data_IF_141197102851
#
_entry.id   IF_141197102851
#
_cell.length_a   1.000
_cell.length_b   1.000
_cell.length_c   1.000
_cell.angle_alpha   90.00
_cell.angle_beta   90.00
_cell.angle_gamma   90.00
#
_symmetry.space_group_name_H-M   'P 1'
#
loop_
_entity.id
_entity.type
_entity.pdbx_description
1 polymer ?
#
# COMPACT_ATOMS: atom_id res chain seq x y z
N UNK A 1 -43.97 6.59 -18.35
CA UNK A 1 -44.44 6.23 -17.35
C UNK A 1 -43.34 6.07 -16.33
N UNK A 2 -43.52 7.30 -15.35
CA UNK A 2 -43.03 7.01 -14.10
C UNK A 2 -43.57 6.58 -12.74
N UNK A 3 -43.29 5.45 -12.79
CA UNK A 3 -44.01 4.65 -11.32
C UNK A 3 -43.29 5.77 -10.22
N UNK A 4 -44.15 6.55 -9.59
CA UNK A 4 -43.72 7.16 -8.80
C UNK A 4 -44.08 6.87 -7.50
N UNK A 5 -44.60 5.44 -7.35
CA UNK A 5 -45.00 4.44 -6.20
C UNK A 5 -44.03 3.75 -5.37
N UNK A 6 -42.86 3.72 -5.99
CA UNK A 6 -42.03 3.01 -5.42
C UNK A 6 -40.49 3.96 -4.54
N UNK A 7 -41.22 5.11 -4.12
CA UNK A 7 -40.44 5.70 -3.39
C UNK A 7 -41.00 5.52 -1.74
N UNK A 8 -40.05 4.74 -1.22
CA UNK A 8 -40.42 4.40 0.13
C UNK A 8 -40.75 5.64 0.89
N UNK A 9 -41.74 5.66 1.56
CA UNK A 9 -42.30 6.83 2.24
C UNK A 9 -41.38 8.03 2.82
N UNK A 10 -40.77 8.95 2.37
CA UNK A 10 -39.75 9.54 3.52
C UNK A 10 -40.31 10.30 4.54
N UNK A 11 -40.50 9.64 5.59
CA UNK A 11 -40.93 9.74 7.06
C UNK A 11 -40.57 11.50 7.31
N UNK A 12 -41.57 12.13 7.51
CA UNK A 12 -42.30 13.62 8.21
C UNK A 12 -40.58 14.44 7.95
N UNK A 13 -40.32 15.16 6.76
CA UNK A 13 -39.19 15.71 7.01
C UNK A 13 -39.94 17.02 6.84
N UNK A 14 -39.40 17.62 7.58
CA UNK A 14 -40.46 19.64 7.21
C UNK A 14 -39.66 20.35 6.87
N UNK A 15 -38.91 19.86 6.24
CA UNK A 15 -37.75 20.88 5.32
C UNK A 15 -37.97 20.18 3.84
N UNK A 16 -37.97 21.49 3.31
CA UNK A 16 -37.79 21.47 1.28
C UNK A 16 -36.67 20.57 0.75
N UNK A 17 -37.13 19.74 0.51
CA UNK A 17 -36.24 18.33 -0.19
C UNK A 17 -35.94 19.12 -2.03
N UNK A 18 -34.42 19.14 -2.36
CA UNK A 18 -34.51 19.56 -4.10
C UNK A 18 -34.77 18.32 -4.63
N UNK A 19 -35.97 18.45 -5.45
CA UNK A 19 -36.04 17.08 -6.56
C UNK A 19 -35.15 17.68 -7.89
N UNK A 20 -35.21 18.45 -8.38
CA UNK A 20 -34.95 19.12 -9.82
C UNK A 20 -33.45 20.20 -10.01
N UNK A 21 -32.03 20.00 -10.14
CA UNK A 21 -31.10 21.23 -10.29
C UNK A 21 -31.82 21.53 -12.33
N UNK A 22 -31.71 22.69 -12.49
CA UNK A 22 -31.67 23.26 -14.06
C UNK A 22 -30.72 23.87 -13.73
N UNK A 23 -29.34 23.33 -14.50
CA UNK A 23 -27.93 25.03 -15.24
C UNK A 23 -28.25 24.93 -16.50
N UNK A 24 -28.35 26.46 -16.59
CA UNK A 24 -28.33 26.83 -17.91
C UNK A 24 -26.75 27.80 -18.36
N UNK A 25 -26.19 27.22 -19.18
CA UNK A 25 -25.57 27.59 -19.46
C UNK A 25 -25.04 28.00 -20.85
N UNK A 26 -24.55 29.32 -21.21
CA UNK A 26 -24.23 30.30 -22.37
C UNK A 26 -23.08 29.85 -22.82
N UNK A 27 -22.72 29.57 -24.04
CA UNK A 27 -21.17 29.72 -24.18
C UNK A 27 -20.86 30.95 -25.33
N UNK A 28 -19.95 31.04 -25.03
CA UNK A 28 -19.21 32.06 -25.79
C UNK A 28 -18.06 31.49 -27.13
N UNK A 29 -17.91 31.74 -28.32
CA UNK A 29 -18.92 32.86 -28.88
C UNK A 29 -20.02 32.50 -29.52
N UNK A 30 -21.04 31.70 -29.52
CA UNK A 30 -21.44 31.49 -30.39
C UNK A 30 -22.66 31.74 -29.78
N UNK A 31 -23.58 32.20 -28.76
CA UNK A 31 -24.56 32.42 -28.40
C UNK A 31 -25.32 31.22 -28.47
N UNK A 32 -24.89 30.06 -27.70
CA UNK A 32 -25.57 28.76 -28.08
C UNK A 32 -25.72 28.75 -26.48
N UNK A 33 -27.03 28.40 -26.01
CA UNK A 33 -27.38 28.09 -24.56
C UNK A 33 -28.03 26.89 -24.81
N UNK A 34 -27.29 26.12 -23.58
CA UNK A 34 -27.54 24.61 -22.88
C UNK A 34 -28.10 25.11 -21.81
N UNK A 35 -29.06 23.99 -21.37
CA UNK A 35 -29.39 23.48 -20.13
C UNK A 35 -29.40 21.95 -20.01
N UNK A 36 -28.88 21.74 -18.37
CA UNK A 36 -28.30 20.64 -17.95
C UNK A 36 -29.50 20.38 -17.30
N UNK A 37 -30.22 19.62 -16.86
CA UNK A 37 -30.88 19.02 -15.88
C UNK A 37 -31.09 17.67 -14.96
N UNK A 38 -30.69 17.67 -13.91
CA UNK A 38 -30.16 17.02 -12.62
C UNK A 38 -31.56 16.42 -11.96
N UNK A 39 -31.91 15.32 -12.08
CA UNK A 39 -33.07 14.47 -11.05
C UNK A 39 -32.49 14.22 -9.62
N UNK A 40 -33.26 14.46 -8.95
CA UNK A 40 -32.74 14.28 -7.62
C UNK A 40 -33.51 12.86 -7.09
N UNK A 41 -32.99 11.77 -6.82
CA UNK A 41 -34.07 11.11 -6.15
C UNK A 41 -33.81 10.45 -5.11
N UNK A 42 -32.79 10.73 -4.25
CA UNK A 42 -32.54 10.31 -3.27
C UNK A 42 -31.86 11.63 -2.68
N UNK A 43 -32.11 12.13 -1.34
CA UNK A 43 -31.67 13.37 -0.58
C UNK A 43 -31.53 13.27 0.51
N UNK A 44 -29.95 13.07 1.57
CA UNK A 44 -30.02 12.72 2.64
C UNK A 44 -29.85 14.72 3.12
N UNK A 45 -30.30 15.01 3.66
CA UNK A 45 -30.31 16.35 4.38
C UNK A 45 -29.14 16.60 5.60
N UNK A 46 -29.21 15.55 6.61
CA UNK A 46 -28.50 15.67 7.74
C UNK A 46 -27.52 14.28 7.46
N UNK A 47 -26.50 14.69 6.67
CA UNK A 47 -25.50 14.04 6.72
C UNK A 47 -24.46 14.05 8.14
N UNK A 48 -24.45 12.88 8.70
CA UNK A 48 -23.44 12.87 10.11
C UNK A 48 -22.38 13.48 9.46
N UNK A 49 -20.81 13.99 10.38
CA UNK A 49 -19.77 14.50 10.18
C UNK A 49 -19.20 13.30 9.05
N UNK A 50 -19.32 12.07 9.72
CA UNK A 50 -18.58 10.99 9.52
C UNK A 50 -19.33 10.76 7.53
N UNK A 51 -20.65 10.55 7.60
CA UNK A 51 -20.80 10.53 6.52
C UNK A 51 -20.80 11.68 4.98
N UNK A 52 -20.46 12.95 5.99
CA UNK A 52 -20.26 13.94 5.23
C UNK A 52 -18.60 13.86 4.51
N UNK A 53 -17.85 13.41 5.59
CA UNK A 53 -16.41 13.05 5.16
C UNK A 53 -16.17 11.85 3.69
N UNK A 54 -16.96 11.16 4.45
CA UNK A 54 -17.25 9.88 3.36
C UNK A 54 -17.20 10.38 2.11
N UNK A 55 -18.22 10.82 2.02
CA UNK A 55 -19.19 11.59 0.87
C UNK A 55 -18.38 12.54 0.09
N UNK A 56 -17.25 12.91 0.65
CA UNK A 56 -16.33 14.02 0.27
C UNK A 56 -14.89 13.36 -0.34
N UNK A 57 -15.27 11.88 0.07
CA UNK A 57 -13.47 10.94 0.17
C UNK A 57 -13.81 10.26 -1.32
N UNK A 58 -12.95 9.91 -1.79
CA UNK A 58 -12.41 9.47 -2.99
C UNK A 58 -12.28 7.72 -2.94
N UNK A 59 -13.48 7.39 -4.07
CA UNK A 59 -13.37 5.65 -3.58
C UNK A 59 -12.44 5.02 -4.04
N UNK A 60 -12.37 4.06 -3.32
CA UNK A 60 -11.57 2.99 -3.68
C UNK A 60 -11.43 2.67 -4.94
N UNK A 61 -9.54 2.80 -5.25
CA UNK A 61 -9.21 1.93 -6.66
C UNK A 61 -9.20 3.38 -7.35
N UNK A 62 -9.52 4.54 -7.08
CA UNK A 62 -9.58 5.80 -8.04
C UNK A 62 -8.40 6.21 -7.89
N UNK A 63 -7.66 6.95 -9.01
CA UNK A 63 -6.39 7.57 -9.00
C UNK A 63 -6.86 8.98 -10.09
N UNK A 64 -6.63 9.89 -9.73
CA UNK A 64 -6.94 11.25 -10.28
C UNK A 64 -5.66 11.97 -10.48
N UNK A 65 -4.96 12.02 -11.67
CA UNK A 65 -3.67 12.39 -11.90
C UNK A 65 -3.49 13.65 -11.73
N UNK A 66 -4.38 14.87 -11.87
CA UNK A 66 -4.54 16.34 -11.45
C UNK A 66 -4.35 16.67 -10.26
N UNK A 67 -4.50 15.60 -9.50
CA UNK A 67 -4.80 15.99 -7.92
C UNK A 67 -3.80 16.59 -6.87
N UNK A 68 -3.71 17.57 -6.92
CA UNK A 68 -2.76 18.07 -5.41
C UNK A 68 -2.79 17.25 -4.19
N UNK A 69 -1.44 16.52 -3.70
CA UNK A 69 -1.17 16.00 -2.70
C UNK A 69 -1.49 16.94 -1.31
N UNK A 70 -3.26 16.64 -0.74
CA UNK A 70 -3.31 17.48 0.52
C UNK A 70 -2.42 16.83 1.84
N UNK A 71 -1.94 15.80 1.68
CA UNK A 71 -1.77 15.46 2.76
C UNK A 71 0.00 14.61 2.55
N UNK A 72 0.92 15.13 3.45
CA UNK A 72 2.29 14.29 3.06
C UNK A 72 2.45 13.27 3.24
N UNK A 73 3.20 12.01 2.02
CA UNK A 73 3.66 10.81 2.90
C UNK A 73 4.24 10.64 4.48
N UNK A 74 3.75 9.67 5.30
CA UNK A 74 5.22 9.47 6.14
C UNK A 74 6.60 9.33 5.97
N UNK A 75 7.68 10.23 6.03
CA UNK A 75 8.84 10.32 5.20
C UNK A 75 9.82 9.79 6.77
N UNK A 76 9.40 9.89 7.79
CA UNK A 76 10.13 9.55 9.30
C UNK A 76 10.11 8.52 9.70
N UNK A 77 10.63 7.66 9.01
CA UNK A 77 10.45 5.74 8.89
C UNK A 77 11.87 5.88 9.92
N UNK A 78 12.14 4.82 11.14
CA UNK A 78 12.98 4.46 11.82
C UNK A 78 13.77 3.45 10.83
N UNK A 79 15.32 3.86 10.79
CA UNK A 79 16.22 3.49 10.12
C UNK A 79 16.61 1.42 10.39
N UNK A 80 16.02 1.47 11.47
CA UNK A 80 15.46 0.05 12.78
C UNK A 80 13.75 -0.24 12.63
N UNK A 81 13.51 -1.60 11.35
CA UNK A 81 12.23 -1.93 12.14
C UNK A 81 11.50 -3.16 12.10
N UNK A 82 11.31 -3.38 12.81
CA UNK A 82 10.53 -5.09 12.22
C UNK A 82 9.11 -4.93 12.05
N UNK A 83 8.55 -5.99 11.13
CA UNK A 83 7.01 -6.06 10.73
C UNK A 83 7.19 -7.61 10.48
N UNK A 84 5.59 -8.46 11.11
CA UNK A 84 5.19 -9.28 10.24
C UNK A 84 4.10 -9.23 9.97
N UNK A 85 3.40 -10.15 9.03
CA UNK A 85 2.63 -9.92 8.04
C UNK A 85 2.04 -11.05 7.20
N UNK A 86 1.19 -11.06 6.38
CA UNK A 86 0.72 -11.54 5.09
C UNK A 86 0.61 -10.74 3.94
N UNK A 87 1.42 -11.75 2.91
CA UNK A 87 0.96 -11.41 1.44
C UNK A 87 0.14 -12.21 1.11
N UNK A 88 -1.45 -11.33 0.26
CA UNK A 88 -2.29 -12.65 -0.32
C UNK A 88 -1.87 -12.03 -1.87
N UNK A 89 -2.07 -12.86 -2.35
CA UNK A 89 -1.80 -12.67 -4.12
C UNK A 89 -2.96 -13.36 -4.87
N UNK A 90 -3.79 -12.77 -5.55
CA UNK A 90 -4.90 -13.12 -6.24
C UNK A 90 -4.56 -12.51 -7.60
N UNK A 91 -4.63 -13.97 -8.63
CA UNK A 91 -4.13 -14.17 -9.82
C UNK A 91 -5.83 -14.27 -10.17
N UNK A 92 -6.48 -14.09 -10.97
CA UNK A 92 -7.83 -14.57 -11.55
C UNK A 92 -8.81 -14.73 -10.12
N UNK A 93 -8.97 -16.00 -10.09
CA UNK A 93 -9.68 -16.71 -8.83
C UNK A 93 -8.62 -17.61 -8.02
N UNK A 94 -7.32 -17.46 -8.49
CA UNK A 94 -6.46 -18.62 -7.52
C UNK A 94 -6.01 -17.39 -5.90
N UNK A 95 -5.79 -17.53 -5.23
CA UNK A 95 -5.13 -16.84 -3.91
C UNK A 95 -4.17 -17.93 -3.69
N UNK A 96 -3.05 -16.99 -3.67
CA UNK A 96 -1.75 -17.64 -2.64
C UNK A 96 -1.61 -16.98 -1.69
N UNK A 97 -1.15 -17.43 -0.32
CA UNK A 97 -0.80 -16.44 0.85
C UNK A 97 0.59 -16.55 1.04
N UNK A 98 1.56 -16.16 1.57
CA UNK A 98 2.70 -15.83 2.31
C UNK A 98 2.56 -15.57 3.30
N UNK A 99 2.96 -15.98 4.91
CA UNK A 99 3.54 -15.16 5.68
C UNK A 99 4.51 -14.65 6.06
N UNK A 100 4.83 -13.66 6.57
CA UNK A 100 6.42 -13.23 7.09
C UNK A 100 6.35 -12.40 7.74
N UNK A 101 7.46 -12.54 8.64
CA UNK A 101 8.59 -11.02 9.38
C UNK A 101 9.82 -11.13 8.88
N UNK A 102 9.90 -10.08 9.01
CA UNK A 102 11.50 -9.16 8.61
C UNK A 102 11.94 -8.51 9.41
N UNK A 103 13.14 -8.21 10.14
CA UNK A 103 14.02 -7.31 10.75
C UNK A 103 15.19 -6.85 9.29
N UNK A 104 14.57 -5.37 9.69
CA UNK A 104 15.43 -4.14 8.72
C UNK A 104 16.19 -3.34 9.69
N UNK A 105 17.39 -3.61 9.39
CA UNK A 105 18.46 -2.91 10.43
C UNK A 105 19.50 -1.61 9.59
N UNK A 106 19.05 -0.57 9.01
CA UNK A 106 19.79 0.12 8.07
C UNK A 106 21.64 0.53 9.19
N UNK A 107 21.20 0.84 10.33
CA UNK A 107 22.81 0.73 10.66
C UNK A 107 23.88 -0.13 10.78
N UNK A 108 23.34 -1.05 11.22
CA UNK A 108 24.11 -2.60 10.99
C UNK A 108 23.99 -3.01 9.53
N UNK A 109 23.65 -2.14 8.42
CA UNK A 109 23.38 -2.46 7.10
C UNK A 109 23.00 -4.27 7.03
N UNK A 110 22.15 -4.85 7.38
CA UNK A 110 21.17 -5.97 7.47
C UNK A 110 19.82 -6.05 7.19
N UNK A 111 19.18 -7.04 6.32
CA UNK A 111 18.23 -7.02 6.56
C UNK A 111 17.92 -8.59 6.23
N UNK A 112 17.04 -9.18 7.22
CA UNK A 112 16.31 -10.64 7.40
C UNK A 112 14.78 -10.86 7.20
N UNK A 113 14.73 -11.59 6.39
CA UNK A 113 13.49 -11.95 5.75
C UNK A 113 13.12 -13.30 6.07
N UNK A 114 12.03 -13.80 6.86
CA UNK A 114 11.58 -15.35 6.95
C UNK A 114 9.88 -15.32 6.33
N UNK A 115 10.17 -16.16 5.63
CA UNK A 115 9.03 -16.45 4.62
C UNK A 115 8.11 -17.66 4.84
N UNK A 116 6.52 -17.99 4.98
CA UNK A 116 6.04 -18.95 5.49
C UNK A 116 5.18 -19.46 3.98
N UNK A 117 5.52 -20.24 2.67
CA UNK A 117 4.58 -20.74 1.92
C UNK A 117 3.53 -21.74 2.56
N UNK A 118 2.30 -21.61 1.87
CA UNK A 118 0.97 -22.60 2.55
C UNK A 118 1.39 -23.97 2.28
N UNK A 119 2.56 -24.47 1.35
CA UNK A 119 2.86 -25.82 1.26
C UNK A 119 3.93 -25.92 2.43
N UNK A 120 3.58 -25.63 3.17
CA UNK A 120 4.69 -25.60 4.45
C UNK A 120 6.44 -25.10 4.10
N UNK A 121 6.98 -24.91 3.15
CA UNK A 121 7.72 -24.48 2.90
C UNK A 121 8.19 -23.22 3.64
N UNK A 122 9.10 -23.39 3.69
CA UNK A 122 9.50 -22.01 4.68
C UNK A 122 11.33 -21.58 4.47
N UNK A 123 11.59 -20.48 4.02
CA UNK A 123 13.05 -20.00 3.42
C UNK A 123 13.35 -19.27 4.77
N UNK A 124 14.34 -18.47 5.12
CA UNK A 124 15.09 -18.01 5.87
C UNK A 124 16.06 -17.16 4.87
N UNK A 125 15.79 -15.84 4.60
CA UNK A 125 17.11 -15.32 3.51
C UNK A 125 17.55 -13.65 4.51
N UNK A 126 18.74 -13.70 4.23
CA UNK A 126 19.39 -12.49 5.44
C UNK A 126 20.09 -11.70 4.19
N UNK A 127 20.65 -10.29 3.63
CA UNK A 127 20.81 -9.38 3.48
C UNK A 127 22.08 -8.75 4.00
N UNK A 128 23.27 -9.00 3.68
CA UNK A 128 24.01 -8.75 4.49
C UNK A 128 24.74 -7.88 3.67
N UNK A 129 24.51 -5.91 3.41
CA UNK A 129 25.06 -5.50 2.35
C UNK A 129 26.60 -4.52 3.22
N UNK A 130 26.64 -4.91 3.97
CA UNK A 130 28.69 -4.69 4.09
C UNK A 130 29.23 -5.47 3.58
N UNK A 131 28.69 -6.97 3.51
CA UNK A 131 29.56 -7.80 2.62
C UNK A 131 28.99 -7.50 0.99
N UNK A 132 27.46 -7.38 1.00
CA UNK A 132 27.08 -7.51 -0.58
C UNK A 132 27.22 -8.52 -0.95
N UNK A 133 26.24 -9.42 0.57
CA UNK A 133 26.43 -10.78 -0.34
C UNK A 133 24.65 -11.04 0.43
N UNK A 134 23.43 -11.98 -0.10
CA UNK A 134 22.53 -12.87 0.02
C UNK A 134 22.81 -13.99 0.57
N UNK A 135 22.52 -14.42 2.20
CA UNK A 135 22.56 -15.85 2.41
C UNK A 135 20.73 -16.80 2.31
N UNK A 136 20.54 -17.55 1.63
CA UNK A 136 19.43 -18.40 1.69
C UNK A 136 19.53 -19.16 2.26
N UNK A 137 18.63 -20.11 3.60
CA UNK A 137 18.37 -21.18 3.93
C UNK A 137 16.89 -21.87 3.31
N UNK A 138 17.16 -22.81 3.07
CA UNK A 138 15.87 -23.65 2.57
C UNK A 138 15.61 -24.32 3.24
N UNK A 139 14.70 -24.35 4.40
CA UNK A 139 14.17 -25.20 5.80
C UNK A 139 13.73 -26.77 5.31
N UNK A 140 13.19 -26.89 4.34
CA UNK A 140 12.74 -28.21 3.44
C UNK A 140 13.94 -29.63 3.31
N UNK A 141 14.86 -28.43 2.99
CA UNK A 141 15.65 -29.08 2.07
C UNK A 141 17.74 -29.06 2.48
N UNK A 142 17.06 -28.07 3.88
CA UNK A 142 18.50 -27.57 4.99
C UNK A 142 19.58 -27.68 4.10
N UNK A 143 19.15 -27.21 2.66
CA UNK A 143 20.60 -25.78 1.74
C UNK A 143 20.27 -24.51 1.83
N UNK A 144 21.69 -24.44 2.22
CA UNK A 144 21.84 -22.87 1.73
C UNK A 144 22.38 -22.25 0.91
N UNK A 145 22.42 -21.20 0.24
CA UNK A 145 22.94 -21.07 -1.07
C UNK A 145 22.64 -19.18 -0.69
N UNK A 146 24.24 -18.93 -1.76
CA UNK A 146 25.10 -17.58 -1.54
C UNK A 146 24.89 -17.28 -2.74
N UNK A 147 24.92 -15.76 -2.76
CA UNK A 147 24.77 -14.60 -4.07
C UNK A 147 24.93 -13.81 -3.72
N UNK A 148 25.58 -12.24 -4.68
CA UNK A 148 25.38 -11.22 -4.72
C UNK A 148 24.08 -10.55 -4.39
N UNK A 149 24.14 -9.18 -4.04
CA UNK A 149 23.24 -8.56 -3.50
C UNK A 149 23.24 -7.57 -4.81
N UNK A 150 21.75 -7.82 -5.50
CA UNK A 150 21.51 -6.66 -7.24
C UNK A 150 20.81 -5.84 -6.90
N UNK A 151 20.24 -5.00 -8.09
CA UNK A 151 19.62 -4.14 -7.85
C UNK A 151 17.96 -4.27 -8.20
N UNK A 152 17.93 -5.61 -8.20
CA UNK A 152 16.50 -6.06 -8.47
C UNK A 152 15.70 -6.54 -6.93
N UNK A 153 16.30 -6.71 -5.70
CA UNK A 153 16.02 -6.70 -4.76
C UNK A 153 15.46 -5.58 -4.49
N UNK A 154 14.04 -5.88 -3.25
CA UNK A 154 13.46 -4.46 -2.85
C UNK A 154 14.07 -3.68 -2.11
N UNK A 155 15.38 -4.32 -0.99
CA UNK A 155 15.53 -3.31 -0.37
C UNK A 155 17.02 -3.08 -0.44
N UNK A 156 17.32 -2.82 -2.20
CA UNK A 156 19.09 -3.00 -2.85
C UNK A 156 18.30 -1.11 -3.49
N UNK A 157 19.53 -0.44 -3.30
CA UNK A 157 19.26 0.78 -4.46
C UNK A 157 20.42 0.69 -5.20
N UNK A 158 20.54 1.30 -6.48
CA UNK A 158 22.22 1.41 -7.13
C UNK A 158 22.51 2.47 -6.54
N UNK A 159 23.66 2.63 -6.44
CA UNK A 159 25.20 3.56 -6.18
C UNK A 159 25.01 4.47 -7.62
N UNK A 160 24.84 6.11 -6.64
CA UNK A 160 24.77 7.03 -7.79
C UNK A 160 26.08 6.64 -8.99
N UNK A 161 25.93 6.38 -10.20
CA UNK A 161 26.64 6.58 -11.10
C UNK A 161 27.26 5.04 -11.46
N UNK A 162 27.03 4.06 -10.71
CA UNK A 162 27.61 2.38 -10.68
C UNK A 162 26.45 1.64 -10.57
N UNK A 163 25.97 1.17 -11.33
CA UNK A 163 24.84 0.62 -11.72
C UNK A 163 24.43 -1.14 -10.98
N UNK A 164 25.77 -1.59 -11.15
CA UNK A 164 26.76 -2.92 -10.74
C UNK A 164 26.82 -2.82 -9.07
N UNK A 165 26.57 -1.72 -8.32
CA UNK A 165 26.79 -1.57 -6.50
C UNK A 165 25.63 -1.54 -6.04
N UNK A 166 25.46 -1.59 -5.12
CA UNK A 166 23.92 -1.49 -4.31
C UNK A 166 24.59 -0.96 -3.33
N UNK A 167 23.19 -0.21 -2.24
CA UNK A 167 23.20 -0.10 -0.96
C UNK A 167 22.01 -0.26 -0.48
N UNK A 168 22.31 -0.39 0.51
CA UNK A 168 20.74 -0.68 1.63
C UNK A 168 19.61 0.60 0.87
N UNK A 169 18.44 0.29 0.54
CA UNK A 169 17.63 1.02 0.84
C UNK A 169 17.58 1.83 1.92
N UNK A 170 16.41 2.79 1.83
CA UNK A 170 15.70 3.52 2.76
C UNK A 170 14.42 2.92 3.74
N UNK A 171 14.00 2.47 4.37
CA UNK A 171 12.44 2.29 5.18
C UNK A 171 11.78 2.40 4.06
N UNK A 172 11.83 4.08 3.75
CA UNK A 172 10.86 4.07 3.08
C UNK A 172 10.11 3.35 1.70
N UNK A 173 11.17 3.08 1.27
CA UNK A 173 11.73 2.39 -0.02
C UNK A 173 10.96 1.16 0.11
N UNK A 174 11.05 0.38 0.83
CA UNK A 174 10.29 -1.25 1.50
C UNK A 174 8.71 -0.87 0.91
N UNK A 175 8.34 0.20 1.44
CA UNK A 175 7.03 0.33 0.80
C UNK A 175 6.36 0.90 -0.48
N UNK A 176 7.91 1.19 -1.10
CA UNK A 176 7.34 1.31 -2.55
C UNK A 176 6.99 2.96 -2.88
N UNK A 177 6.81 3.83 -1.58
CA UNK A 177 6.26 5.01 -1.91
C UNK A 177 6.90 6.16 -2.53
N UNK A 178 8.32 5.99 -3.10
CA UNK A 178 9.61 6.76 -3.92
C UNK A 178 9.85 6.61 -5.31
N UNK A 179 8.53 5.75 -5.62
CA UNK A 179 9.24 5.20 -7.34
C UNK A 179 8.12 5.67 -7.71
N UNK A 180 6.79 6.41 -7.60
CA UNK A 180 5.68 6.67 -8.39
C UNK A 180 5.00 7.89 -7.79
N UNK A 181 4.34 8.52 -8.64
CA UNK A 181 3.40 10.07 -8.30
C UNK A 181 2.46 9.34 -7.38
N UNK A 182 2.45 9.93 -6.05
CA UNK A 182 0.96 9.43 -5.51
C UNK A 182 0.22 10.60 -4.58
N UNK A 183 -0.96 10.48 -4.57
CA UNK A 183 -2.24 11.45 -3.94
C UNK A 183 -2.50 11.06 -2.49
N UNK A 184 -2.88 12.05 -1.73
CA UNK A 184 -3.93 10.69 -0.63
C UNK A 184 -4.90 11.34 -0.97
N UNK A 185 -5.69 10.19 -0.78
CA UNK A 185 -7.39 9.94 -1.29
C UNK A 185 -8.32 10.03 0.29
N UNK A 186 -7.63 10.45 1.52
CA UNK A 186 -8.27 10.16 2.43
C UNK A 186 -8.49 9.68 3.70
N UNK A 187 -9.02 9.42 4.69
CA UNK A 187 -9.23 8.54 5.50
C UNK A 187 -9.84 7.67 5.87
N UNK A 188 -9.69 6.44 6.23
CA UNK A 188 -10.87 5.28 5.96
C UNK A 188 -10.70 4.58 7.17
N UNK A 189 -11.64 3.73 7.22
CA UNK A 189 -11.78 2.52 8.55
C UNK A 189 -11.21 1.63 8.18
N UNK A 190 -10.07 1.04 8.70
CA UNK A 190 -9.34 0.02 8.36
C UNK A 190 -9.92 -1.73 8.89
N UNK A 191 -10.05 -1.24 9.74
CA UNK A 191 -10.96 -2.19 10.90
C UNK A 191 -11.44 -1.67 11.53
N UNK A 192 -12.23 -2.39 12.39
CA UNK A 192 -12.82 -2.26 13.86
C UNK A 192 -12.00 -1.36 14.92
N UNK A 193 -12.52 -0.01 14.68
CA UNK A 193 -12.17 0.85 16.10
C UNK A 193 -10.59 1.76 15.25
N UNK A 194 -10.19 0.95 14.14
CA UNK A 194 -8.83 1.59 13.47
C UNK A 194 -9.36 2.96 12.16
N UNK A 195 -8.56 3.80 12.88
CA UNK A 195 -8.58 4.81 10.89
C UNK A 195 -7.32 4.91 10.25
N UNK A 196 -7.21 4.89 9.02
CA UNK A 196 -6.23 5.08 8.57
C UNK A 196 -6.20 6.79 7.30
N UNK A 197 -4.87 6.87 6.83
CA UNK A 197 -4.65 7.77 6.03
C UNK A 197 -4.36 6.94 4.70
N UNK A 198 -5.14 7.19 3.69
CA UNK A 198 -4.96 6.88 2.45
C UNK A 198 -4.20 7.40 1.25
N UNK A 199 -2.63 6.98 0.76
CA UNK A 199 -2.26 7.17 -0.32
C UNK A 199 -2.93 6.44 -1.51
N UNK A 200 -2.76 6.84 -2.81
CA UNK A 200 -3.07 5.94 -4.04
C UNK A 200 -2.40 6.59 -5.40
N UNK A 201 -0.84 5.96 -5.55
CA UNK A 201 -0.19 6.19 -7.24
C UNK A 201 -0.28 5.29 -7.75
N UNK A 202 -0.47 5.99 -9.66
CA UNK A 202 -0.48 4.95 -10.55
C UNK A 202 0.96 4.37 -11.37
N UNK A 203 1.10 3.74 -11.61
CA UNK A 203 2.60 4.40 -12.88
C UNK A 203 2.34 3.26 -14.12
N UNK A 204 2.79 3.80 -15.22
CA UNK A 204 2.93 2.85 -16.44
C UNK A 204 3.96 2.20 -16.30
N UNK A 205 3.37 0.89 -16.73
CA UNK A 205 4.90 0.05 -16.57
C UNK A 205 5.20 -0.04 -18.55
N UNK A 206 6.64 -0.21 -18.42
CA UNK A 206 7.68 -0.01 -19.35
C UNK A 206 7.07 -0.11 -21.13
N UNK A 207 6.05 -0.96 -21.15
CA UNK A 207 5.31 -1.71 -22.25
C UNK A 207 4.07 -0.67 -22.61
N UNK A 208 3.39 0.13 -21.70
CA UNK A 208 2.32 1.41 -21.44
C UNK A 208 0.99 0.97 -21.59
N UNK A 209 1.20 -0.64 -21.92
CA UNK A 209 0.13 -1.32 -22.05
C UNK A 209 -0.95 -2.10 -21.04
N UNK A 210 -0.32 -1.87 -19.60
CA UNK A 210 -0.32 -1.85 -18.31
C UNK A 210 0.27 -1.04 -17.32
N UNK A 211 -0.55 -1.02 -16.37
CA UNK A 211 -0.44 -0.24 -15.19
C UNK A 211 -0.20 -0.86 -13.82
N UNK A 212 0.54 -0.19 -12.78
CA UNK A 212 0.65 -0.91 -11.84
C UNK A 212 -0.04 0.21 -10.92
N UNK A 213 -0.92 0.13 -9.85
CA UNK A 213 -1.38 0.60 -8.86
C UNK A 213 -1.20 0.58 -7.77
N UNK A 214 -0.72 1.46 -7.19
CA UNK A 214 -0.48 1.02 -5.13
C UNK A 214 -1.36 1.98 -4.35
N UNK A 215 -2.07 1.60 -2.96
CA UNK A 215 -2.24 1.69 -2.27
C UNK A 215 -1.76 1.56 -0.96
N UNK A 216 -1.60 2.79 0.01
CA UNK A 216 -0.84 2.84 1.43
C UNK A 216 -1.51 3.00 1.60
N UNK A 217 -1.76 2.07 2.82
CA UNK A 217 -2.49 2.68 4.41
C UNK A 217 -1.86 2.51 5.58
N UNK A 218 -2.04 4.07 6.16
CA UNK A 218 -1.13 3.99 7.69
C UNK A 218 -2.45 4.65 8.68
N UNK A 219 -2.30 3.68 9.94
CA UNK A 219 -3.05 3.51 11.12
C UNK A 219 -2.51 4.80 11.33
N UNK A 220 -3.65 5.80 12.00
CA UNK A 220 -3.37 7.66 12.52
C UNK A 220 -4.21 7.23 13.67
N UNK A 221 -4.95 6.79 14.25
CA UNK A 221 -6.05 6.38 15.18
C UNK A 221 -6.43 4.87 15.63
N UNK A 222 -6.58 4.50 16.85
CA UNK A 222 -6.94 3.16 17.20
C UNK A 222 -7.69 3.59 18.29
N UNK A 223 -8.89 2.98 18.78
CA UNK A 223 -9.47 3.43 19.91
C UNK A 223 -9.83 4.75 20.09
N UNK A 224 -10.34 5.55 19.34
CA UNK A 224 -10.15 7.16 19.53
C UNK A 224 -8.20 7.81 19.96
N UNK A 225 -7.70 6.66 20.07
CA UNK A 225 -6.37 7.49 20.33
C UNK A 225 -5.35 8.00 19.36
N UNK A 226 -4.72 9.12 19.48
CA UNK A 226 -3.97 9.04 18.21
C UNK A 226 -3.01 8.15 18.28
N UNK A 227 -1.91 7.65 17.10
CA UNK A 227 -1.41 6.99 16.87
C UNK A 227 -0.37 7.94 16.34
N UNK A 228 1.16 8.04 16.99
CA UNK A 228 2.62 8.81 16.40
C UNK A 228 3.72 8.29 16.67
N UNK A 229 4.69 7.92 15.46
CA UNK A 229 4.39 8.04 14.54
C UNK A 229 3.57 6.38 14.00
N UNK A 230 2.77 7.48 12.48
CA UNK A 230 1.60 6.47 11.68
C UNK A 230 2.32 5.63 11.50
N UNK A 231 1.70 4.11 11.94
CA UNK A 231 2.05 2.56 11.50
C UNK A 231 1.17 2.16 10.57
N UNK A 232 2.62 2.16 9.65
CA UNK A 232 1.82 1.11 8.14
C UNK A 232 1.18 -0.34 8.17
N UNK A 233 0.21 -0.30 8.23
CA UNK A 233 -0.44 -1.49 8.64
C UNK A 233 -1.14 -2.70 7.09
N UNK A 234 -1.16 -1.82 6.13
CA UNK A 234 -1.77 -2.23 4.65
C UNK A 234 -0.84 -1.93 3.28
N UNK A 235 -0.76 -2.24 2.30
CA UNK A 235 -0.23 -2.13 0.84
C UNK A 235 -0.67 -2.85 0.23
N UNK A 236 -1.37 -2.69 -1.19
CA UNK A 236 -2.29 -3.26 -1.90
C UNK A 236 -1.94 -2.70 -3.29
N UNK A 237 -1.52 -3.49 -3.77
CA UNK A 237 -0.41 -3.60 -4.88
C UNK A 237 -1.16 -3.90 -6.82
N UNK A 238 -1.97 -3.59 -7.13
CA UNK A 238 -2.75 -4.10 -8.38
C UNK A 238 -2.24 -3.76 -9.62
N UNK A 239 -2.12 -4.82 -10.29
CA UNK A 239 -1.56 -4.84 -11.72
C UNK A 239 -2.44 -4.80 -12.77
N UNK A 240 -3.00 -3.52 -13.78
CA UNK A 240 -3.80 -3.08 -14.56
C UNK A 240 -3.54 -3.77 -16.07
N UNK A 241 -4.63 -3.93 -16.56
CA UNK A 241 -4.51 -3.96 -17.84
C UNK A 241 -4.66 -2.48 -18.74
N UNK A 242 -4.87 -2.77 -20.30
CA UNK A 242 -5.26 -1.21 -21.11
C UNK A 242 -6.27 -0.81 -20.98
N UNK A 243 -7.35 -0.98 -20.11
CA UNK A 243 -8.67 -0.57 -19.76
C UNK A 243 -9.05 -0.37 -18.25
N UNK A 244 -7.66 -0.21 -17.31
CA UNK A 244 -7.84 0.30 -16.21
C UNK A 244 -8.25 -0.91 -15.72
N UNK A 245 -8.28 -2.31 -15.70
CA UNK A 245 -8.94 -3.55 -15.10
C UNK A 245 -8.21 -3.96 -14.10
N UNK A 246 -8.48 -4.52 -13.05
CA UNK A 246 -7.67 -5.38 -12.30
C UNK A 246 -7.29 -6.88 -13.15
N UNK A 247 -5.71 -7.56 -13.25
CA UNK A 247 -5.41 -8.54 -13.98
C UNK A 247 -5.03 -9.10 -12.28
N UNK A 248 -4.05 -8.64 -12.06
CA UNK A 248 -3.88 -9.58 -10.45
C UNK A 248 -3.64 -8.49 -9.37
N UNK A 249 -3.69 -8.53 -8.22
CA UNK A 249 -3.48 -8.29 -6.95
C UNK A 249 -2.63 -8.78 -5.97
N UNK A 250 -2.19 -7.86 -5.51
CA UNK A 250 -0.83 -8.39 -4.43
C UNK A 250 -1.73 -7.21 -3.01
N UNK A 251 -1.57 -8.04 -1.69
CA UNK A 251 -2.07 -7.25 -0.95
C UNK A 251 -1.20 -7.69 0.45
N UNK A 252 -0.26 -6.49 0.80
CA UNK A 252 0.77 -7.13 2.05
C UNK A 252 -0.02 -6.57 3.16
N UNK A 253 -0.43 -7.23 4.35
CA UNK A 253 -0.83 -6.77 5.58
C UNK A 253 0.15 -6.86 6.19
N UNK A 254 0.35 -5.92 7.59
CA UNK A 254 1.38 -5.43 8.55
C UNK A 254 0.53 -5.81 9.45
N UNK A 255 0.59 -7.11 10.52
CA UNK A 255 0.02 -7.35 11.85
C UNK A 255 0.87 -6.80 13.09
N UNK A 256 1.98 -6.40 12.87
CA UNK A 256 3.49 -5.86 13.91
C UNK A 256 4.29 -5.15 13.07
N UNK A 257 4.11 -4.02 13.84
CA UNK A 257 5.23 -2.84 13.48
C UNK A 257 5.83 -3.05 14.41
N UNK A 258 7.27 -2.61 14.47
CA UNK A 258 8.21 -2.14 15.65
C UNK A 258 9.15 -1.50 15.32
N UNK A 259 9.41 -0.49 16.04
CA UNK A 259 10.56 0.60 15.70
C UNK A 259 11.68 0.31 16.78
N UNK A 260 12.89 -0.07 16.75
CA UNK A 260 13.59 -0.54 17.30
C UNK A 260 13.84 -1.32 17.91
N UNK A 261 13.48 -2.49 17.33
CA UNK A 261 13.58 -4.14 17.74
C UNK A 261 14.90 -4.17 18.80
N UNK A 262 14.56 -4.83 19.53
CA UNK A 262 16.14 -5.38 20.36
C UNK A 262 16.30 -6.10 19.17
N UNK A 263 17.45 -5.69 18.75
CA UNK A 263 18.59 -5.95 18.42
C UNK A 263 19.82 -7.43 18.46
N UNK A 264 19.07 -7.76 20.03
CA UNK A 264 20.03 -8.78 20.25
C UNK A 264 19.66 -10.06 18.98
N UNK A 265 20.98 -10.19 18.40
CA UNK A 265 21.09 -11.03 17.08
C UNK A 265 20.51 -12.27 17.52
N UNK A 266 19.29 -12.57 17.81
CA UNK A 266 19.02 -13.94 17.46
C UNK A 266 18.99 -14.01 15.92
N UNK A 267 19.99 -13.47 15.34
CA UNK A 267 20.18 -14.21 13.54
C UNK A 267 19.52 -15.63 14.02
N UNK A 268 19.02 -15.95 13.12
CA UNK A 268 18.16 -17.27 13.28
C UNK A 268 19.31 -18.28 13.51
N UNK A 269 19.46 -19.13 14.70
CA UNK A 269 20.37 -19.64 14.42
C UNK A 269 20.60 -20.85 13.36
N UNK A 270 19.50 -21.27 12.81
CA UNK A 270 19.23 -21.80 11.52
C UNK A 270 19.97 -21.65 10.30
N UNK A 271 20.06 -20.13 10.18
CA UNK A 271 20.98 -19.02 9.23
C UNK A 271 22.14 -19.02 9.93
N UNK A 272 22.05 -18.67 10.38
CA UNK A 272 23.59 -18.70 11.68
C UNK A 272 24.65 -19.30 11.44
N UNK A 273 24.50 -20.63 10.79
CA UNK A 273 24.96 -21.61 10.47
C UNK A 273 25.71 -21.49 8.75
N UNK A 274 24.67 -21.13 8.30
CA UNK A 274 24.91 -20.78 6.71
C UNK A 274 25.84 -19.71 6.67
N UNK A 275 25.71 -18.64 7.68
CA UNK A 275 26.45 -17.20 7.29
C UNK A 275 27.58 -17.61 8.13
N UNK A 276 27.96 -18.87 8.89
CA UNK A 276 29.30 -19.18 9.43
C UNK A 276 30.26 -19.83 8.81
N UNK A 277 28.88 -21.01 7.87
CA UNK A 277 29.74 -22.19 6.96
C UNK A 277 30.31 -21.24 5.30
N UNK A 278 30.11 -20.26 4.93
CA UNK A 278 29.91 -20.01 4.06
C UNK A 278 31.05 -18.11 3.87
N UNK A 279 30.58 -17.59 5.39
CA UNK A 279 31.08 -15.86 5.36
C UNK A 279 32.84 -16.08 5.43
N UNK A 280 33.14 -15.13 5.59
CA UNK A 280 34.79 -14.89 5.31
C UNK A 280 35.16 -14.94 6.58
N UNK A 281 36.13 -16.31 6.27
CA UNK A 281 37.32 -16.66 7.76
C UNK A 281 37.55 -15.21 7.90
N UNK A 282 37.89 -14.14 8.92
CA UNK A 282 38.39 -13.35 9.40
C UNK A 282 39.66 -13.55 9.61
#
# INVERSE_FOLDING_TARGET
MTDIEKFPSFGYINDSVPLRIEVRTKSAPDGNEGSYFYNIFRFLPNLTPEQQQQALSMPAGVFCSNQTNTKPSPSNLSDKISMNGEILILFGKELAAESFDTIYDRSFQFAQFKSWLNNGEHTIELHDFATGLVYRYLTSTRQCKVWTINSSISDAVPLPGQSQFVQMAKPLHLFLLDDMNFQYIGSRECHSQMRCHVWIGENALLNRSQYERREWYWAYQFNNQTIEPWIPIRLVNTRLDAQHKPIAVMETNIYKYQTNPLTEFEVDSTIADCYRALGPTG
#
